data_IF_870985717139
#
_entry.id   IF_870985717139
#
_cell.length_a   1.000
_cell.length_b   1.000
_cell.length_c   1.000
_cell.angle_alpha   90.00
_cell.angle_beta   90.00
_cell.angle_gamma   90.00
#
_symmetry.space_group_name_H-M   'P 1'
#
loop_
_entity.id
_entity.type
_entity.pdbx_description
1 polymer ?
#
# COMPACT_ATOMS: atom_id res chain seq x y z
N UNK A 1 -9.90 -33.39 34.09
CA UNK A 1 -9.19 -32.55 34.57
C UNK A 1 -7.79 -32.35 34.95
N UNK A 2 -7.12 -33.65 34.08
CA UNK A 2 -5.87 -34.34 34.08
C UNK A 2 -5.42 -34.70 32.59
N UNK A 3 -5.72 -34.23 31.62
CA UNK A 3 -5.30 -35.17 30.25
C UNK A 3 -5.00 -33.92 29.26
N UNK A 4 -5.88 -32.55 29.89
CA UNK A 4 -5.92 -31.25 28.83
C UNK A 4 -4.46 -30.42 28.98
N UNK A 5 -3.61 -30.88 29.94
CA UNK A 5 -2.60 -29.82 30.54
C UNK A 5 -1.64 -30.54 29.50
N UNK A 6 -1.34 -31.42 28.87
CA UNK A 6 -0.09 -31.91 28.80
C UNK A 6 0.20 -31.32 27.21
N UNK A 7 -0.94 -31.18 26.58
CA UNK A 7 -0.66 -30.56 24.93
C UNK A 7 -0.48 -29.32 24.91
N UNK A 8 -0.81 -28.57 25.83
CA UNK A 8 -0.34 -27.07 26.22
C UNK A 8 1.19 -26.95 26.16
N UNK A 9 1.86 -28.01 27.03
CA UNK A 9 3.09 -27.68 27.79
C UNK A 9 3.83 -28.10 26.41
N UNK A 10 4.04 -29.29 25.42
CA UNK A 10 4.99 -29.56 24.68
C UNK A 10 4.72 -28.66 23.32
N UNK A 11 3.29 -27.83 23.00
CA UNK A 11 3.70 -26.92 22.50
C UNK A 11 4.22 -25.73 22.41
N UNK A 12 4.70 -25.04 23.92
CA UNK A 12 5.51 -24.45 24.55
C UNK A 12 6.73 -24.46 24.66
N UNK A 13 7.11 -25.40 24.55
CA UNK A 13 8.49 -25.72 24.58
C UNK A 13 9.23 -26.24 22.93
N UNK A 14 8.21 -26.08 21.93
CA UNK A 14 8.91 -26.15 20.74
C UNK A 14 9.00 -24.84 19.86
N UNK A 15 8.18 -23.84 20.54
CA UNK A 15 8.49 -22.42 20.42
C UNK A 15 9.51 -21.60 21.17
N UNK A 16 10.35 -22.53 22.08
CA UNK A 16 11.32 -22.30 22.41
C UNK A 16 12.83 -22.46 21.76
N UNK A 17 12.70 -23.25 20.80
CA UNK A 17 13.71 -23.63 20.03
C UNK A 17 13.87 -24.15 18.35
N UNK A 18 13.06 -22.82 18.07
CA UNK A 18 13.50 -22.54 16.85
C UNK A 18 13.60 -20.91 16.90
N UNK A 19 15.04 -21.04 17.32
CA UNK A 19 15.77 -19.87 16.37
C UNK A 19 15.92 -20.31 15.38
N UNK A 20 14.67 -19.44 14.31
CA UNK A 20 14.44 -19.47 13.09
C UNK A 20 15.66 -18.87 12.56
N UNK A 21 16.93 -19.69 11.86
CA UNK A 21 17.67 -19.39 10.78
C UNK A 21 17.18 -18.42 9.42
N UNK A 22 16.48 -17.78 9.78
CA UNK A 22 15.91 -16.59 8.74
C UNK A 22 17.08 -15.47 8.68
N UNK A 23 18.30 -16.03 7.96
CA UNK A 23 18.69 -15.05 7.98
C UNK A 23 18.36 -13.64 6.69
N UNK A 24 18.26 -12.39 6.56
CA UNK A 24 18.05 -11.93 5.13
C UNK A 24 18.99 -11.93 4.77
N UNK A 25 19.49 -11.79 3.76
CA UNK A 25 20.65 -12.32 2.56
C UNK A 25 20.91 -11.00 2.85
N UNK A 26 22.06 -10.39 2.95
CA UNK A 26 22.68 -8.70 2.71
C UNK A 26 22.96 -8.70 0.96
N UNK A 27 22.49 -8.20 -0.03
CA UNK A 27 22.80 -8.30 -1.47
C UNK A 27 23.78 -7.04 -1.32
N UNK A 28 25.21 -7.73 -2.10
CA UNK A 28 26.42 -6.54 -2.66
C UNK A 28 26.79 -6.92 -3.78
N UNK A 29 25.53 -6.22 -4.70
CA UNK A 29 25.62 -6.25 -6.25
C UNK A 29 25.21 -5.43 -6.63
N UNK A 30 26.37 -4.19 -7.39
CA UNK A 30 26.47 -3.24 -7.79
C UNK A 30 25.54 -3.42 -9.53
N UNK A 31 24.43 -3.16 -9.49
CA UNK A 31 23.81 -2.79 -11.05
C UNK A 31 24.13 -1.94 -11.11
N UNK A 32 25.04 -1.02 -12.00
CA UNK A 32 25.03 0.04 -12.78
C UNK A 32 23.69 -0.01 -13.70
N UNK A 33 22.61 0.66 -13.28
CA UNK A 33 21.68 1.03 -14.81
C UNK A 33 22.24 3.15 -15.05
N UNK A 34 23.18 2.66 -15.68
CA UNK A 34 22.80 4.37 -16.75
C UNK A 34 21.71 4.49 -17.51
N UNK A 35 20.83 5.12 -16.16
CA UNK A 35 19.49 5.75 -16.89
C UNK A 35 19.38 7.50 -17.41
N UNK A 36 19.66 7.40 -18.92
CA UNK A 36 19.70 8.51 -19.49
C UNK A 36 18.56 8.64 -21.00
N UNK A 37 16.99 8.87 -20.43
CA UNK A 37 16.24 9.15 -21.02
C UNK A 37 15.45 10.12 -21.22
N UNK A 38 15.85 11.52 -21.65
CA UNK A 38 15.81 12.62 -21.27
C UNK A 38 13.83 12.80 -20.58
N UNK A 39 13.54 13.22 -19.47
CA UNK A 39 12.52 13.55 -19.19
C UNK A 39 12.25 14.92 -19.80
N UNK A 40 11.34 15.74 -20.44
CA UNK A 40 10.67 16.87 -20.78
C UNK A 40 9.25 16.73 -19.85
N UNK A 41 9.29 17.36 -18.37
CA UNK A 41 7.78 17.16 -18.07
C UNK A 41 8.10 17.97 -17.00
N UNK A 42 7.79 19.42 -16.95
CA UNK A 42 7.40 20.82 -16.15
C UNK A 42 8.27 20.95 -15.02
N UNK A 43 10.06 20.21 -15.38
CA UNK A 43 10.55 20.26 -13.93
C UNK A 43 11.29 19.03 -13.29
N UNK A 44 10.08 18.05 -13.97
CA UNK A 44 10.24 16.63 -13.23
C UNK A 44 11.56 15.99 -13.70
N UNK A 45 12.34 15.08 -13.07
CA UNK A 45 13.41 13.99 -13.71
C UNK A 45 13.40 13.08 -13.38
N UNK A 46 13.92 12.37 -14.23
CA UNK A 46 14.35 10.42 -13.67
C UNK A 46 15.33 10.26 -12.75
N UNK A 47 15.15 10.48 -11.24
CA UNK A 47 16.27 9.65 -10.13
C UNK A 47 16.54 8.59 -10.04
N UNK A 48 15.59 7.77 -10.75
CA UNK A 48 16.23 6.08 -10.56
C UNK A 48 15.01 5.50 -11.29
N UNK A 49 15.95 4.39 -11.85
CA UNK A 49 15.09 3.32 -12.57
C UNK A 49 15.68 1.79 -12.49
N UNK A 50 14.92 0.74 -12.53
CA UNK A 50 14.96 -0.54 -12.40
C UNK A 50 14.44 -1.28 -13.38
N UNK A 51 15.05 -2.06 -14.24
CA UNK A 51 14.05 -3.40 -14.92
C UNK A 51 13.99 -5.07 -14.09
N UNK A 52 13.21 -5.45 -14.26
CA UNK A 52 12.82 -6.70 -13.87
C UNK A 52 13.10 -7.57 -14.54
N UNK A 53 13.05 -7.12 -16.19
CA UNK A 53 12.61 -8.31 -16.78
C UNK A 53 11.13 -8.31 -17.73
N UNK A 54 11.00 -9.56 -18.02
CA UNK A 54 9.59 -8.95 -18.95
C UNK A 54 8.37 -10.80 -18.57
N UNK A 55 8.83 -11.30 -17.66
CA UNK A 55 7.84 -12.37 -17.44
C UNK A 55 7.06 -11.92 -16.65
N UNK A 56 5.41 -12.00 -16.80
CA UNK A 56 4.20 -11.41 -15.90
C UNK A 56 4.72 -12.27 -14.63
N UNK A 57 5.48 -13.56 -14.24
CA UNK A 57 5.06 -14.78 -13.42
C UNK A 57 6.06 -14.58 -12.06
N UNK A 58 7.05 -13.52 -12.38
CA UNK A 58 8.33 -13.23 -11.58
C UNK A 58 8.70 -12.02 -11.13
N UNK A 59 8.65 -11.10 -12.47
CA UNK A 59 9.28 -9.32 -12.58
C UNK A 59 8.04 -8.72 -12.46
N UNK A 60 6.64 -8.85 -12.44
CA UNK A 60 5.73 -7.48 -11.88
C UNK A 60 6.05 -7.48 -11.01
N UNK A 61 5.76 -6.06 -10.48
CA UNK A 61 5.87 -5.29 -9.35
C UNK A 61 4.52 -4.48 -8.51
N UNK A 62 4.35 -4.62 -7.43
CA UNK A 62 3.30 -4.14 -6.61
C UNK A 62 3.62 -3.67 -5.25
N UNK A 63 2.92 -2.63 -4.72
CA UNK A 63 3.24 -2.09 -3.77
C UNK A 63 2.17 -2.02 -2.74
N UNK A 64 1.69 -1.83 -1.38
CA UNK A 64 0.94 -1.50 -0.79
C UNK A 64 1.27 0.27 -0.16
N UNK A 65 0.17 0.79 0.46
CA UNK A 65 -0.09 2.04 0.26
C UNK A 65 0.55 3.05 1.38
N UNK A 66 1.66 2.31 1.57
CA UNK A 66 2.61 2.81 2.39
C UNK A 66 4.13 2.08 2.88
N UNK A 67 4.70 2.47 1.52
CA UNK A 67 5.99 1.82 1.37
C UNK A 67 6.92 2.88 1.60
N UNK A 68 7.03 3.90 1.74
CA UNK A 68 8.24 4.35 2.30
C UNK A 68 8.16 5.00 3.38
N UNK A 69 8.92 4.86 4.17
CA UNK A 69 9.74 5.46 5.71
C UNK A 69 10.54 4.53 6.85
N UNK A 70 10.70 5.08 7.52
CA UNK A 70 12.32 4.51 8.36
C UNK A 70 11.61 3.37 8.86
N UNK A 71 12.30 1.83 7.85
CA UNK A 71 11.58 0.95 8.43
C UNK A 71 12.57 -0.29 9.77
N UNK A 72 14.32 0.62 9.65
CA UNK A 72 15.39 0.51 10.23
C UNK A 72 15.41 1.31 11.61
N UNK A 73 14.40 2.16 12.00
CA UNK A 73 14.33 3.24 12.97
C UNK A 73 15.69 4.50 12.82
N UNK A 74 16.44 3.68 11.58
CA UNK A 74 18.08 5.20 11.90
C UNK A 74 18.01 6.44 11.23
N UNK A 75 16.23 6.88 11.39
CA UNK A 75 16.24 8.46 11.11
C UNK A 75 15.91 8.53 9.70
N UNK A 76 16.34 7.31 8.89
CA UNK A 76 16.23 8.04 7.12
C UNK A 76 14.94 6.96 6.69
N UNK A 77 13.82 7.17 5.78
CA UNK A 77 13.13 6.58 5.06
C UNK A 77 14.40 5.48 4.26
N UNK A 78 13.53 4.20 4.02
CA UNK A 78 13.71 3.53 3.34
C UNK A 78 12.55 3.30 2.36
N UNK A 79 12.59 2.71 1.23
CA UNK A 79 11.62 2.54 0.02
C UNK A 79 11.29 1.27 0.18
N UNK A 80 10.42 0.33 0.06
CA UNK A 80 10.03 -1.09 -0.26
C UNK A 80 9.50 -1.25 -1.23
N UNK A 81 9.85 -2.56 -2.33
CA UNK A 81 9.68 -2.64 -3.74
C UNK A 81 9.11 -4.57 -3.21
N UNK A 82 7.89 -4.77 -3.84
CA UNK A 82 7.59 -6.00 -3.52
C UNK A 82 7.73 -6.46 -5.33
N UNK A 83 7.67 -7.90 -5.42
CA UNK A 83 7.11 -8.33 -6.73
C UNK A 83 6.65 -10.29 -6.73
N UNK A 84 6.42 -10.51 -7.83
CA UNK A 84 5.78 -11.83 -7.83
C UNK A 84 7.17 -12.93 -7.55
N UNK A 85 7.58 -12.20 -7.34
CA UNK A 85 9.38 -13.37 -7.24
C UNK A 85 9.15 -13.37 -5.15
N UNK A 86 7.93 -13.12 -4.94
CA UNK A 86 7.99 -13.63 -3.42
C UNK A 86 9.05 -13.08 -2.49
N UNK A 87 9.22 -11.36 -2.89
CA UNK A 87 10.34 -10.90 -2.47
C UNK A 87 9.88 -9.35 -1.83
N UNK A 88 9.95 -9.30 -0.68
CA UNK A 88 10.37 -7.16 -0.82
C UNK A 88 11.61 -7.25 -0.31
N UNK A 89 12.03 -5.98 -1.23
CA UNK A 89 13.32 -5.38 -1.07
C UNK A 89 13.48 -4.16 -0.24
N UNK A 90 14.18 -4.21 0.57
CA UNK A 90 14.26 -2.74 1.24
C UNK A 90 15.37 -2.11 0.39
N UNK A 91 14.98 -0.48 -0.24
CA UNK A 91 15.72 0.02 -0.83
C UNK A 91 16.18 1.12 0.15
N UNK A 92 17.72 1.62 0.19
CA UNK A 92 18.30 2.59 0.80
C UNK A 92 18.43 3.83 -0.22
N UNK A 93 18.63 4.91 -0.02
CA UNK A 93 19.47 5.79 -1.14
C UNK A 93 20.90 5.61 -0.52
N UNK A 94 21.77 6.06 -1.54
CA UNK A 94 23.39 5.85 -1.24
C UNK A 94 23.45 7.30 -2.04
N UNK A 95 23.94 8.31 -1.19
CA UNK A 95 23.94 9.52 -1.04
C UNK A 95 25.05 9.92 -2.63
N UNK A 96 26.21 9.29 -2.02
CA UNK A 96 27.85 9.56 -2.85
C UNK A 96 27.29 8.83 -4.67
N UNK A 97 26.80 7.75 -4.78
CA UNK A 97 26.28 7.41 -5.79
C UNK A 97 25.10 8.20 -6.60
N UNK A 98 24.33 9.04 -6.15
CA UNK A 98 22.83 9.30 -5.90
C UNK A 98 22.30 8.40 -6.96
N UNK A 99 21.81 6.80 -5.96
CA UNK A 99 21.18 5.79 -6.63
C UNK A 99 20.69 5.49 -5.25
N UNK A 100 19.72 4.36 -5.64
CA UNK A 100 19.18 3.58 -4.61
C UNK A 100 19.70 1.79 -4.81
N UNK A 101 19.91 1.11 -3.35
CA UNK A 101 20.69 0.30 -2.88
C UNK A 101 19.93 -0.86 -2.24
N UNK A 102 19.66 -1.84 -2.97
CA UNK A 102 18.95 -3.45 -2.28
C UNK A 102 20.24 -3.35 -1.15
N UNK A 103 19.32 -3.59 -0.13
CA UNK A 103 20.09 -3.47 1.11
C UNK A 103 19.84 -4.69 1.94
N UNK A 104 18.36 -5.22 1.94
CA UNK A 104 17.95 -6.29 2.69
C UNK A 104 16.64 -6.91 1.24
N UNK A 105 16.46 -8.47 1.32
CA UNK A 105 15.37 -9.00 1.31
C UNK A 105 14.26 -9.66 1.85
N UNK A 106 13.29 -9.59 2.05
CA UNK A 106 12.43 -10.08 3.20
C UNK A 106 11.22 -11.45 2.44
N UNK A 107 10.94 -12.44 3.03
CA UNK A 107 10.65 -13.52 2.24
C UNK A 107 9.32 -14.10 3.29
N UNK A 108 8.40 -14.85 2.48
CA UNK A 108 7.20 -15.10 3.47
C UNK A 108 7.60 -15.94 4.74
N UNK A 109 7.21 -16.81 5.67
CA UNK A 109 7.01 -17.39 6.79
C UNK A 109 7.49 -18.68 5.67
N UNK A 110 8.35 -19.59 6.55
CA UNK A 110 8.98 -20.74 6.04
C UNK A 110 9.60 -20.53 4.62
N UNK A 111 9.89 -19.62 3.72
CA UNK A 111 10.56 -19.40 2.91
C UNK A 111 12.08 -20.46 2.73
N UNK A 112 12.31 -21.20 2.04
CA UNK A 112 12.11 -21.35 0.47
C UNK A 112 10.95 -22.72 0.42
N UNK A 113 10.11 -23.24 1.48
CA UNK A 113 9.34 -24.16 1.31
C UNK A 113 7.72 -23.68 1.02
N UNK A 114 7.96 -22.19 1.45
CA UNK A 114 6.65 -21.59 1.04
C UNK A 114 6.87 -20.36 -0.03
N UNK A 115 6.00 -20.65 -0.61
CA UNK A 115 6.69 -19.11 -1.81
C UNK A 115 5.35 -18.86 -2.44
N UNK A 116 5.13 -17.38 -1.56
CA UNK A 116 4.18 -16.93 -2.24
C UNK A 116 4.17 -15.43 -2.23
N UNK A 117 3.66 -14.48 -2.83
CA UNK A 117 3.37 -13.39 -3.28
C UNK A 117 3.02 -12.29 -2.18
N UNK A 118 3.35 -11.29 -1.67
CA UNK A 118 3.19 -10.00 -0.99
C UNK A 118 1.89 -9.40 -1.39
N UNK A 119 0.34 -9.44 -1.56
CA UNK A 119 -0.28 -8.55 -2.70
C UNK A 119 -0.15 -6.63 -1.85
N UNK A 120 0.37 -6.87 -0.47
CA UNK A 120 0.39 -5.39 -0.01
C UNK A 120 1.62 -5.48 1.35
N UNK A 121 2.31 -4.01 1.41
CA UNK A 121 3.44 -4.11 2.76
C UNK A 121 3.27 -2.94 2.99
N UNK A 122 3.15 -2.66 4.22
CA UNK A 122 3.70 -1.10 4.65
C UNK A 122 4.69 -1.13 5.83
N UNK A 123 5.20 0.37 6.13
CA UNK A 123 5.74 0.89 7.04
C UNK A 123 5.34 1.55 8.01
N UNK A 124 5.44 1.21 9.11
CA UNK A 124 4.63 1.15 10.42
C UNK A 124 4.66 0.97 11.34
N UNK A 125 4.08 2.07 12.97
CA UNK A 125 4.67 1.30 14.38
C UNK A 125 3.32 0.65 14.47
N UNK A 126 3.22 -0.66 13.91
CA UNK A 126 2.30 -1.80 14.21
C UNK A 126 2.23 -2.31 15.94
N UNK A 127 3.52 -1.93 16.50
CA UNK A 127 3.48 -2.88 17.95
C UNK A 127 3.33 -1.31 19.02
N UNK A 128 2.83 0.05 18.94
CA UNK A 128 2.61 0.93 19.33
C UNK A 128 3.70 1.46 20.65
N UNK A 129 4.99 1.02 19.50
CA UNK A 129 6.28 1.13 20.76
C UNK A 129 7.05 2.18 20.64
N UNK A 130 6.44 3.02 19.40
CA UNK A 130 7.20 4.42 19.03
C UNK A 130 8.49 3.52 17.90
N UNK A 131 8.58 2.83 17.29
CA UNK A 131 9.42 1.94 16.12
C UNK A 131 8.49 1.57 14.98
N UNK A 132 8.49 1.83 14.00
CA UNK A 132 8.36 0.99 12.81
C UNK A 132 8.87 0.00 12.67
N UNK A 133 7.82 -1.08 12.27
CA UNK A 133 8.17 -2.11 11.43
C UNK A 133 7.54 -2.18 10.18
N UNK A 134 8.10 -3.40 9.59
CA UNK A 134 7.01 -3.97 8.27
C UNK A 134 5.99 -4.95 8.46
N UNK A 135 4.94 -4.61 7.64
CA UNK A 135 3.60 -5.67 7.75
C UNK A 135 4.05 -5.84 6.35
N UNK A 136 3.54 -7.18 6.02
CA UNK A 136 3.27 -8.12 4.71
C UNK A 136 2.28 -8.64 5.06
N UNK A 137 1.59 -8.72 3.74
CA UNK A 137 0.07 -9.78 3.59
C UNK A 137 0.55 -10.87 3.93
N UNK A 138 1.56 -11.78 3.56
CA UNK A 138 2.08 -12.95 3.89
C UNK A 138 1.96 -13.90 5.41
N UNK A 139 0.51 -14.00 5.63
CA UNK A 139 -0.23 -14.79 6.24
C UNK A 139 0.30 -13.61 7.62
N UNK A 140 -0.13 -12.21 7.15
CA UNK A 140 0.24 -11.66 8.42
C UNK A 140 0.90 -10.81 9.10
N UNK A 141 2.17 -10.96 8.46
CA UNK A 141 3.88 -10.92 8.65
C UNK A 141 4.06 -9.35 9.14
N UNK A 142 4.74 -9.79 10.20
CA UNK A 142 5.39 -8.29 11.23
C UNK A 142 6.75 -8.61 10.98
N UNK A 143 7.51 -8.05 10.45
CA UNK A 143 9.00 -7.31 10.59
C UNK A 143 9.70 -6.42 11.32
N UNK A 144 10.67 -6.79 12.58
CA UNK A 144 11.64 -5.67 12.62
C UNK A 144 13.03 -5.85 12.63
N UNK A 145 13.70 -4.49 12.29
CA UNK A 145 14.81 -4.40 12.68
C UNK A 145 15.69 -4.26 13.85
N UNK A 146 16.17 -5.30 13.85
CA UNK A 146 16.98 -5.34 15.23
C UNK A 146 18.43 -6.32 15.49
N UNK A 147 19.22 -5.84 15.66
CA UNK A 147 20.64 -6.38 15.51
C UNK A 147 21.06 -5.76 14.27
N UNK A 148 20.91 -4.99 13.57
CA UNK A 148 21.98 -4.86 11.81
C UNK A 148 21.11 -6.45 10.98
N UNK A 149 19.66 -7.08 11.46
CA UNK A 149 18.64 -7.21 10.10
C UNK A 149 17.61 -7.63 10.57
N UNK A 150 16.45 -7.14 10.14
CA UNK A 150 15.03 -7.98 10.31
C UNK A 150 14.36 -9.07 10.52
N UNK A 151 13.80 -9.78 11.86
CA UNK A 151 13.40 -10.64 12.21
C UNK A 151 11.96 -10.36 12.39
N UNK A 152 11.28 -11.43 11.33
CA UNK A 152 9.93 -11.90 11.81
C UNK A 152 9.62 -11.93 13.47
N UNK A 153 8.74 -11.11 13.84
CA UNK A 153 8.41 -10.88 15.14
C UNK A 153 6.93 -11.26 15.18
N UNK A 154 6.58 -11.12 14.43
CA UNK A 154 4.46 -11.83 14.51
C UNK A 154 4.32 -12.46 13.05
N UNK A 155 3.67 -13.27 13.08
CA UNK A 155 2.58 -13.76 11.97
C UNK A 155 1.40 -14.50 12.54
N UNK A 156 0.27 -14.13 11.38
CA UNK A 156 -0.73 -14.48 11.70
C UNK A 156 -1.51 -14.88 10.93
N UNK A 157 -1.57 -16.62 10.51
CA UNK A 157 -2.24 -17.26 9.21
C UNK A 157 -3.54 -17.31 9.48
N UNK A 158 -4.81 -16.33 10.09
CA UNK A 158 -5.80 -16.93 10.29
C UNK A 158 -6.78 -16.72 8.49
N UNK A 159 -6.52 -15.65 8.28
CA UNK A 159 -7.12 -15.15 6.68
C UNK A 159 -6.81 -15.88 5.92
N UNK A 160 -5.77 -17.15 5.39
CA UNK A 160 -5.34 -17.79 4.53
C UNK A 160 -5.73 -19.08 4.89
N UNK A 161 -5.91 -19.51 6.36
CA UNK A 161 -5.95 -20.95 6.66
C UNK A 161 -7.59 -20.84 6.76
N UNK A 162 -8.57 -19.73 6.56
CA UNK A 162 -10.30 -20.00 6.39
C UNK A 162 -10.59 -19.33 5.05
N UNK A 163 -9.35 -20.09 4.15
CA UNK A 163 -9.69 -19.72 2.35
C UNK A 163 -10.07 -18.20 2.15
N UNK A 164 -9.39 -17.20 3.17
CA UNK A 164 -9.48 -15.54 2.85
C UNK A 164 -7.59 -15.64 1.61
N UNK A 165 -8.16 -14.39 0.26
CA UNK A 165 -6.82 -13.92 0.37
C UNK A 165 -6.72 -12.40 1.01
N UNK A 166 -5.26 -11.66 1.36
CA UNK A 166 -5.36 -10.50 1.35
C UNK A 166 -4.73 -9.82 0.43
N UNK A 167 -5.27 -9.06 -0.20
CA UNK A 167 -5.29 -8.21 -1.14
C UNK A 167 -3.46 -7.03 -0.65
N UNK A 168 -3.89 -6.42 -0.15
CA UNK A 168 -3.13 -5.13 0.55
C UNK A 168 -3.09 -5.06 1.78
N UNK A 169 -2.05 -3.83 2.33
CA UNK A 169 -2.61 -4.26 4.27
C UNK A 169 -2.26 -2.28 4.39
N UNK A 170 -2.44 -1.99 5.53
CA UNK A 170 -2.43 -0.54 6.25
C UNK A 170 -1.99 -0.74 7.76
N UNK A 171 -1.02 0.16 8.33
CA UNK A 171 -1.04 0.26 9.42
C UNK A 171 -1.83 2.30 9.77
N UNK A 172 -2.86 1.70 10.67
CA UNK A 172 -2.58 3.20 11.16
C UNK A 172 -4.05 2.52 12.37
N UNK A 173 -4.77 3.96 13.23
CA UNK A 173 -5.72 3.83 14.18
C UNK A 173 -6.67 3.94 13.25
N UNK A 174 -7.44 2.59 13.28
CA UNK A 174 -8.62 2.59 12.46
C UNK A 174 -9.81 2.84 13.59
N UNK A 175 -9.59 2.22 15.17
CA UNK A 175 -10.72 2.18 15.98
C UNK A 175 -10.73 3.63 17.01
N UNK A 176 -9.65 4.67 16.38
CA UNK A 176 -9.72 5.78 17.29
C UNK A 176 -9.31 5.84 18.69
N UNK A 177 -8.43 4.72 19.45
CA UNK A 177 -8.52 4.61 20.62
C UNK A 177 -6.80 5.13 20.89
N UNK A 178 -6.10 5.33 19.63
CA UNK A 178 -4.80 6.71 19.72
C UNK A 178 -3.42 5.16 19.60
N UNK A 179 -3.83 4.68 19.15
CA UNK A 179 -2.82 3.37 18.88
C UNK A 179 -2.89 2.66 17.27
N UNK A 180 -2.03 1.93 16.76
CA UNK A 180 -2.04 1.77 15.27
C UNK A 180 -2.59 0.27 15.33
N UNK A 181 -3.36 -0.35 14.36
CA UNK A 181 -3.69 -1.35 13.78
C UNK A 181 -2.96 -1.82 12.90
N UNK A 182 -3.20 -3.17 12.66
CA UNK A 182 -2.62 -3.43 11.23
C UNK A 182 -3.61 -4.19 10.35
N UNK A 183 -4.19 -3.43 9.24
CA UNK A 183 -5.24 -3.81 8.72
C UNK A 183 -5.46 -4.20 7.67
N UNK A 184 -6.28 -5.18 7.21
CA UNK A 184 -5.43 -5.89 5.80
C UNK A 184 -7.04 -5.99 4.67
N UNK A 185 -7.47 -5.24 3.61
CA UNK A 185 -7.61 -5.63 2.77
C UNK A 185 -7.80 -6.55 1.72
N UNK A 186 -8.92 -7.47 1.18
CA UNK A 186 -9.84 -8.54 0.30
C UNK A 186 -10.76 -9.14 0.13
N UNK A 187 -10.48 -10.30 1.38
CA UNK A 187 -12.16 -10.94 1.70
C UNK A 187 -11.67 -12.78 1.27
N UNK A 188 -12.98 -13.19 1.36
CA UNK A 188 -12.68 -14.68 0.91
C UNK A 188 -11.99 -15.20 -0.43
N UNK A 189 -11.95 -16.12 -0.54
CA UNK A 189 -11.74 -16.40 -1.66
C UNK A 189 -13.42 -16.60 -2.38
N UNK A 190 -13.55 -17.08 -3.70
CA UNK A 190 -14.86 -16.41 -4.28
C UNK A 190 -16.04 -17.94 -4.12
N UNK A 191 -16.21 -18.18 -2.45
CA UNK A 191 -17.01 -19.45 -1.93
C UNK A 191 -17.54 -18.59 -1.09
N UNK A 192 -18.93 -18.82 -1.38
CA UNK A 192 -20.41 -18.50 -0.76
C UNK A 192 -20.77 -18.22 0.52
N UNK A 193 -19.14 -18.71 1.31
CA UNK A 193 -19.48 -19.21 2.70
C UNK A 193 -18.49 -19.01 3.43
N UNK A 194 -17.52 -18.21 2.86
CA UNK A 194 -15.62 -17.71 4.01
C UNK A 194 -16.55 -16.68 5.21
N UNK A 195 -15.81 -17.18 6.56
CA UNK A 195 -15.92 -16.29 7.36
C UNK A 195 -14.61 -15.25 7.37
N UNK A 196 -13.91 -15.03 6.41
CA UNK A 196 -12.56 -13.91 6.29
C UNK A 196 -13.41 -12.63 5.54
N UNK A 197 -13.58 -11.15 6.04
CA UNK A 197 -14.38 -10.21 5.99
C UNK A 197 -13.25 -9.80 5.01
N UNK A 198 -13.88 -8.93 4.27
CA UNK A 198 -13.45 -7.62 3.34
C UNK A 198 -12.21 -7.29 3.40
N UNK A 199 -12.69 -6.61 4.83
CA UNK A 199 -11.65 -5.81 5.58
C UNK A 199 -11.65 -6.59 7.39
N UNK A 200 -10.14 -7.05 7.18
CA UNK A 200 -9.41 -7.58 8.58
C UNK A 200 -8.67 -6.83 9.11
N UNK A 201 -8.98 -6.70 10.54
CA UNK A 201 -7.73 -5.63 11.61
C UNK A 201 -7.46 -6.39 12.54
N UNK A 202 -5.89 -6.44 13.02
CA UNK A 202 -5.50 -7.20 13.81
C UNK A 202 -4.52 -5.95 14.59
N UNK A 203 -4.21 -6.26 16.36
CA UNK A 203 -3.45 -5.14 17.24
C UNK A 203 -2.81 -6.36 17.71
N UNK A 204 -1.21 -5.57 17.90
CA UNK A 204 -0.53 -6.08 18.88
C UNK A 204 -0.95 -6.49 20.05
N UNK A 205 -0.92 -7.35 20.63
CA UNK A 205 -0.82 -7.33 22.06
C UNK A 205 0.65 -7.41 22.81
N UNK A 206 1.59 -6.95 22.25
CA UNK A 206 2.91 -7.13 23.69
C UNK A 206 3.34 -8.84 22.70
N UNK A 207 2.83 -9.77 22.46
CA UNK A 207 3.25 -11.04 21.97
C UNK A 207 3.03 -11.50 20.62
N UNK A 208 1.67 -11.26 20.45
CA UNK A 208 1.38 -11.52 19.13
C UNK A 208 0.15 -10.22 18.27
N UNK A 209 0.07 -11.14 17.21
CA UNK A 209 -0.94 -9.87 16.15
C UNK A 209 -2.36 -10.85 16.87
N UNK A 210 -3.35 -10.07 16.86
CA UNK A 210 -4.71 -10.49 17.73
C UNK A 210 -5.59 -10.11 16.68
N UNK A 211 -6.58 -10.81 15.87
CA UNK A 211 -7.41 -10.45 14.73
C UNK A 211 -8.35 -9.85 16.15
N UNK A 212 -8.76 -8.62 15.73
CA UNK A 212 -10.11 -7.89 16.37
C UNK A 212 -10.78 -7.50 16.23
N UNK A 213 -11.36 -7.03 15.09
CA UNK A 213 -12.58 -6.86 14.06
C UNK A 213 -12.28 -7.20 12.33
N UNK A 214 -13.56 -6.89 12.26
CA UNK A 214 -13.72 -7.65 10.91
C UNK A 214 -14.70 -6.63 10.33
N UNK A 215 -15.10 -6.89 8.92
CA UNK A 215 -16.18 -5.69 8.26
C UNK A 215 -16.67 -6.82 6.84
N UNK A 216 -17.39 -6.85 6.56
CA UNK A 216 -18.03 -7.91 5.20
C UNK A 216 -19.64 -7.19 4.93
N UNK A 217 -19.11 -6.91 4.07
CA UNK A 217 -20.92 -7.01 3.12
C UNK A 217 -21.58 -7.69 3.36
N UNK A 218 -23.34 -8.00 4.01
CA UNK A 218 -23.88 -8.85 4.06
C UNK A 218 -25.17 -9.39 2.92
N UNK A 219 -24.25 -8.19 1.47
CA UNK A 219 -25.29 -8.37 0.20
C UNK A 219 -24.72 -9.19 -0.86
N UNK A 220 -23.11 -9.23 -0.58
CA UNK A 220 -22.47 -9.20 -2.02
C UNK A 220 -20.94 -9.92 -1.83
N UNK A 221 -20.72 -10.90 -2.07
CA UNK A 221 -19.27 -10.77 -1.68
C UNK A 221 -18.49 -10.12 -2.20
N UNK A 222 -17.46 -8.83 -2.00
CA UNK A 222 -16.56 -8.25 -2.43
C UNK A 222 -15.30 -8.80 -2.38
N UNK A 223 -14.37 -8.35 -3.03
CA UNK A 223 -12.88 -8.17 -3.00
C UNK A 223 -12.35 -7.19 -2.93
N UNK A 224 -11.63 -6.33 -1.50
CA UNK A 224 -11.20 -5.13 -1.57
C UNK A 224 -9.99 -5.01 -1.90
N UNK A 225 -9.46 -4.75 -3.32
CA UNK A 225 -8.04 -4.80 -3.44
C UNK A 225 -6.86 -3.66 -2.92
N UNK A 226 -7.57 -2.53 -2.76
CA UNK A 226 -6.59 -1.57 -1.87
C UNK A 226 -7.88 -0.98 -1.28
N UNK A 227 -7.57 -0.64 0.42
CA UNK A 227 -8.62 0.59 0.95
C UNK A 227 -7.66 1.61 1.52
N UNK A 228 -8.22 2.50 1.98
CA UNK A 228 -7.99 4.06 2.47
C UNK A 228 -7.95 3.84 3.51
N UNK A 229 -7.42 4.75 4.79
CA UNK A 229 -7.78 5.22 5.87
C UNK A 229 -7.60 6.77 5.97
N UNK A 230 -8.43 7.56 6.81
CA UNK A 230 -8.01 8.67 7.14
C UNK A 230 -9.82 9.29 7.76
N UNK A 231 -9.86 10.28 8.17
CA UNK A 231 -10.39 11.66 8.69
C UNK A 231 -11.17 11.97 6.83
N UNK A 232 -12.05 11.15 6.65
CA UNK A 232 -12.95 11.95 5.37
C UNK A 232 -14.16 12.67 5.52
N UNK A 233 -14.63 12.45 6.65
CA UNK A 233 -15.75 13.69 6.93
C UNK A 233 -15.76 14.35 7.86
N UNK A 234 -14.55 14.62 8.10
CA UNK A 234 -13.81 16.09 9.27
C UNK A 234 -14.46 16.10 10.52
N UNK A 235 -14.79 14.92 11.24
CA UNK A 235 -15.70 15.03 12.58
C UNK A 235 -14.24 14.35 13.61
N UNK A 236 -12.92 14.49 13.23
CA UNK A 236 -11.69 14.27 13.83
C UNK A 236 -11.36 12.30 14.12
N UNK A 237 -12.17 11.47 13.51
CA UNK A 237 -12.13 10.01 13.54
C UNK A 237 -11.76 9.55 12.50
N UNK A 238 -10.78 9.06 11.86
CA UNK A 238 -10.18 7.89 11.10
C UNK A 238 -11.80 7.00 10.62
N UNK A 239 -11.87 6.51 9.40
CA UNK A 239 -12.47 6.38 8.63
C UNK A 239 -11.49 5.25 7.33
N UNK A 240 -12.23 3.28 7.71
CA UNK A 240 -11.86 3.08 6.59
C UNK A 240 -12.79 3.02 5.13
N UNK A 241 -12.01 3.75 4.25
CA UNK A 241 -12.82 3.40 2.83
C UNK A 241 -12.07 2.30 2.16
N UNK A 242 -13.27 1.85 1.51
CA UNK A 242 -13.32 0.71 0.97
C UNK A 242 -14.12 0.52 -0.77
N UNK A 243 -13.30 -0.39 -1.27
CA UNK A 243 -14.35 -0.23 -2.73
C UNK A 243 -14.31 -1.31 -3.24
N UNK A 244 -15.26 -2.15 -4.17
CA UNK A 244 -15.24 -3.52 -4.60
C UNK A 244 -16.71 -3.53 -5.15
N UNK A 245 -16.61 -4.55 -6.28
CA UNK A 245 -17.91 -4.48 -7.08
C UNK A 245 -18.38 -3.01 -8.14
N UNK A 246 -18.87 -2.55 -7.35
CA UNK A 246 -19.43 -1.65 -8.12
C UNK A 246 -19.88 -0.13 -7.03
N UNK A 247 -19.26 -0.32 -5.03
CA UNK A 247 -19.75 0.32 -4.17
C UNK A 247 -18.35 1.05 -3.32
N UNK A 248 -18.34 1.78 -2.94
CA UNK A 248 -17.44 2.24 -2.19
C UNK A 248 -17.87 2.79 -0.81
N UNK A 249 -17.20 2.36 0.27
CA UNK A 249 -18.32 2.09 1.66
C UNK A 249 -17.32 3.05 2.45
N UNK A 250 -17.98 3.87 3.10
CA UNK A 250 -16.65 4.21 4.61
C UNK A 250 -17.18 3.79 5.37
N UNK A 251 -16.30 3.35 6.65
CA UNK A 251 -16.89 2.51 7.57
C UNK A 251 -16.05 3.36 8.90
N UNK A 252 -17.18 3.94 9.49
CA UNK A 252 -16.87 4.58 10.91
C UNK A 252 -17.17 3.47 11.81
N UNK A 253 -15.58 3.37 12.85
CA UNK A 253 -15.78 2.76 14.19
C UNK A 253 -16.74 3.11 15.32
N UNK A 254 -17.60 2.09 15.24
CA UNK A 254 -18.45 2.28 17.04
C UNK A 254 -18.03 1.74 18.19
N UNK A 255 -17.37 2.41 18.89
CA UNK A 255 -16.47 1.30 19.77
C UNK A 255 -17.89 1.31 20.75
N UNK A 256 -19.00 1.16 20.71
CA UNK A 256 -19.81 0.83 21.79
C UNK A 256 -20.23 -0.36 21.19
N UNK A 257 -20.40 -0.78 20.27
CA UNK A 257 -20.72 -2.56 19.54
C UNK A 257 -19.49 -3.08 19.31
N UNK A 258 -18.26 -2.02 18.89
CA UNK A 258 -16.97 -2.60 18.49
C UNK A 258 -16.98 -3.54 17.33
N UNK A 259 -18.25 -2.65 16.10
CA UNK A 259 -18.01 -2.96 14.88
C UNK A 259 -18.00 -1.82 14.18
N UNK A 260 -17.93 -1.88 12.57
CA UNK A 260 -17.89 -0.86 11.84
C UNK A 260 -19.22 -0.52 11.10
N UNK A 261 -19.42 0.78 11.13
CA UNK A 261 -20.66 1.10 10.53
C UNK A 261 -20.95 1.54 9.20
N UNK A 262 -21.14 0.48 8.10
CA UNK A 262 -21.01 1.65 7.10
C UNK A 262 -21.40 2.50 6.32
N UNK A 263 -20.66 3.54 5.26
CA UNK A 263 -21.75 4.49 4.90
C UNK A 263 -21.46 4.25 3.39
N UNK A 264 -22.41 3.98 2.52
CA UNK A 264 -22.52 3.89 1.51
C UNK A 264 -22.28 5.09 0.40
N UNK A 265 -21.33 5.69 -0.49
CA UNK A 265 -21.08 6.68 -1.21
C UNK A 265 -21.90 6.47 -2.67
N UNK A 266 -22.70 6.76 -2.94
CA UNK A 266 -23.36 6.93 -4.23
C UNK A 266 -22.44 7.35 -5.53
N UNK A 267 -22.04 6.48 -6.25
CA UNK A 267 -21.50 6.78 -7.73
C UNK A 267 -22.46 7.17 -8.68
N UNK A 268 -21.72 7.87 -9.70
CA UNK A 268 -22.44 8.39 -10.99
C UNK A 268 -22.83 7.38 -11.61
N UNK A 269 -23.56 7.10 -12.52
CA UNK A 269 -24.10 5.95 -13.49
C UNK A 269 -23.96 6.63 -15.00
N UNK A 270 -23.62 5.85 -15.86
CA UNK A 270 -23.39 4.60 -15.15
C UNK A 270 -22.48 3.77 -14.76
N UNK A 271 -22.77 2.80 -13.88
CA UNK A 271 -21.26 1.75 -13.36
C UNK A 271 -21.23 0.86 -14.52
N UNK A 272 -20.00 1.28 -15.06
CA UNK A 272 -19.94 0.37 -16.22
C UNK A 272 -18.10 -0.06 -15.60
N UNK A 273 -17.46 -0.07 -14.63
CA UNK A 273 -16.25 0.12 -14.18
C UNK A 273 -15.77 -0.68 -12.56
N UNK A 274 -14.95 -1.10 -12.80
CA UNK A 274 -14.79 -1.47 -11.54
C UNK A 274 -13.93 -1.04 -10.27
N UNK A 275 -14.14 -0.68 -9.57
CA UNK A 275 -13.41 0.19 -8.35
C UNK A 275 -12.09 -0.85 -8.24
N UNK A 276 -10.77 -0.44 -7.57
CA UNK A 276 -9.93 -0.88 -7.67
C UNK A 276 -9.19 -0.65 -6.34
N UNK A 277 -8.50 0.68 -5.88
CA UNK A 277 -7.66 1.25 -4.80
C UNK A 277 -8.52 2.64 -4.75
N UNK A 278 -8.05 2.78 -2.89
CA UNK A 278 -8.56 4.09 -2.26
C UNK A 278 -7.55 4.58 -1.75
N UNK A 279 -7.17 5.65 -1.79
CA UNK A 279 -6.32 7.09 -0.81
C UNK A 279 -7.40 7.78 -0.35
N UNK A 280 -6.91 7.89 0.96
CA UNK A 280 -7.81 9.00 1.70
C UNK A 280 -6.74 9.96 2.12
N UNK A 281 -6.46 11.35 1.39
CA UNK A 281 -5.62 12.42 1.79
C UNK A 281 -5.86 13.53 0.85
N UNK A 282 -6.01 15.22 1.69
CA UNK A 282 -6.04 15.87 1.18
C UNK A 282 -5.95 16.44 -0.07
N UNK A 283 -6.80 16.66 -1.35
CA UNK A 283 -6.35 16.67 -2.67
C UNK A 283 -6.57 18.03 -3.19
N UNK A 284 -7.60 18.60 -2.34
CA UNK A 284 -7.45 20.07 -2.99
C UNK A 284 -7.05 21.16 -1.78
N UNK A 285 -6.17 20.70 -1.31
CA UNK A 285 -5.67 21.56 -0.26
C UNK A 285 -6.02 22.85 1.06
N UNK A 286 -7.70 22.15 1.19
CA UNK A 286 -8.25 22.58 2.00
C UNK A 286 -7.93 22.13 3.92
N UNK A 287 -7.16 21.45 3.75
CA UNK A 287 -6.73 21.25 5.27
C UNK A 287 -7.53 19.55 5.83
N UNK A 288 -8.49 18.85 4.67
CA UNK A 288 -9.21 17.72 5.28
C UNK A 288 -8.99 16.87 3.76
N UNK A 289 -8.90 15.61 4.54
CA UNK A 289 -8.57 14.39 3.23
C UNK A 289 -10.10 14.41 2.59
N UNK A 290 -9.95 13.84 1.01
CA UNK A 290 -10.99 13.33 0.21
C UNK A 290 -10.65 11.86 0.34
N UNK A 291 -11.41 11.87 -0.74
CA UNK A 291 -11.34 9.66 -1.23
C UNK A 291 -11.23 9.78 -2.42
N UNK A 292 -9.96 9.86 -2.41
CA UNK A 292 -8.97 9.34 -4.49
C UNK A 292 -9.66 7.91 -4.83
N UNK A 293 -10.24 7.46 -5.67
CA UNK A 293 -10.84 6.44 -6.00
C UNK A 293 -10.13 5.89 -7.83
N UNK A 294 -9.47 5.13 -7.95
CA UNK A 294 -9.06 4.54 -9.09
C UNK A 294 -10.11 3.81 -9.84
N UNK A 295 -9.63 2.45 -10.63
CA UNK A 295 -10.64 1.45 -11.44
C UNK A 295 -9.52 0.82 -12.34
N UNK A 296 -10.36 -0.10 -12.58
CA UNK A 296 -9.67 -1.52 -13.44
C UNK A 296 -9.67 -0.65 -15.42
N UNK A 297 -10.03 0.96 -15.59
CA UNK A 297 -10.38 1.67 -15.88
C UNK A 297 -8.98 2.75 -16.09
N UNK A 298 -8.68 3.37 -17.27
CA UNK A 298 -7.95 4.86 -17.02
C UNK A 298 -8.86 5.64 -16.48
N UNK A 299 -9.40 5.68 -15.48
CA UNK A 299 -10.12 6.64 -14.28
C UNK A 299 -9.80 6.98 -13.47
N UNK A 300 -10.04 8.06 -12.79
CA UNK A 300 -10.03 8.70 -11.49
C UNK A 300 -11.46 9.37 -10.61
N UNK A 301 -11.96 9.36 -9.51
CA UNK A 301 -12.97 10.04 -9.05
C UNK A 301 -12.37 10.06 -7.97
N UNK A 302 -12.62 11.85 -7.91
CA UNK A 302 -12.32 12.33 -6.07
C UNK A 302 -13.38 12.39 -5.54
N UNK A 303 -13.88 11.81 -4.11
CA UNK A 303 -14.96 12.02 -3.44
C UNK A 303 -14.73 12.91 -2.09
N UNK A 304 -16.04 14.35 -1.72
CA UNK A 304 -15.58 14.65 -1.14
C UNK A 304 -16.75 15.72 -0.22
N UNK A 305 -16.78 15.52 1.44
CA UNK A 305 -17.57 15.48 2.21
C UNK A 305 -18.17 17.07 2.03
N UNK A 306 -19.80 17.08 1.83
CA UNK A 306 -20.17 18.27 1.93
C UNK A 306 -20.78 18.85 3.34
N UNK A 307 -20.47 17.79 4.34
CA UNK A 307 -21.59 18.02 6.04
C UNK A 307 -22.22 17.09 6.02
N UNK A 308 -23.12 16.49 5.18
CA UNK A 308 -24.44 15.57 4.96
C UNK A 308 -24.33 14.02 4.66
N UNK A 309 -23.22 14.69 3.63
CA UNK A 309 -22.81 13.54 2.23
C UNK A 309 -21.47 13.40 1.74
N UNK A 310 -21.40 12.71 1.01
CA UNK A 310 -20.32 12.66 -0.27
C UNK A 310 -20.59 12.80 -1.44
N UNK A 311 -20.13 14.19 -2.17
CA UNK A 311 -20.23 14.04 -3.35
C UNK A 311 -19.39 14.31 -4.50
N UNK A 312 -19.54 13.74 -5.92
CA UNK A 312 -18.08 13.90 -6.72
C UNK A 312 -17.93 15.14 -6.62
N UNK A 313 -16.30 15.63 -6.42
CA UNK A 313 -15.59 16.64 -6.32
C UNK A 313 -15.22 16.54 -7.88
N UNK A 314 -14.55 15.10 -8.34
CA UNK A 314 -13.69 15.81 -10.03
C UNK A 314 -13.87 14.35 -10.48
N UNK A 315 -14.27 13.64 -11.82
CA UNK A 315 -14.13 12.72 -12.25
C UNK A 315 -13.26 12.75 -13.75
N UNK A 316 -12.46 11.91 -14.19
CA UNK A 316 -11.40 12.21 -15.79
C UNK A 316 -11.43 10.79 -15.95
N UNK A 317 -11.64 10.74 -16.93
CA UNK A 317 -11.17 9.54 -17.97
C UNK A 317 -10.16 9.70 -18.93
N UNK A 318 -9.24 9.00 -19.10
CA UNK A 318 -8.50 9.52 -20.20
C UNK A 318 -8.44 8.23 -20.93
N UNK A 319 -8.99 8.53 -22.37
CA UNK A 319 -9.41 7.63 -23.42
C UNK A 319 -8.28 6.24 -24.13
N UNK A 320 -7.38 6.84 -24.38
CA UNK A 320 -6.59 6.42 -24.55
C UNK A 320 -5.46 5.72 -23.66
N UNK A 321 -5.59 5.92 -21.92
CA UNK A 321 -5.06 5.09 -20.92
C UNK A 321 -4.98 3.87 -20.72
N UNK A 322 -4.11 3.47 -19.95
CA UNK A 322 -4.21 2.24 -19.57
C UNK A 322 -4.52 2.10 -18.19
N UNK A 323 -5.20 1.24 -17.62
CA UNK A 323 -5.85 0.97 -16.18
C UNK A 323 -5.31 1.58 -14.86
N UNK A 324 -5.87 2.38 -14.02
CA UNK A 324 -5.09 2.86 -12.87
C UNK A 324 -4.52 2.09 -11.57
N UNK A 325 -5.58 1.50 -12.13
CA UNK A 325 -5.63 0.11 -10.66
C UNK A 325 -5.22 0.74 -9.20
N UNK A 326 -4.13 0.29 -8.65
CA UNK A 326 -3.67 0.96 -7.48
C UNK A 326 -2.81 1.95 -7.75
N UNK A 327 -2.41 2.71 -9.03
CA UNK A 327 -1.58 3.67 -9.14
C UNK A 327 -2.24 4.99 -9.03
N UNK A 328 -2.41 5.35 -7.64
CA UNK A 328 -2.56 6.62 -7.37
C UNK A 328 -2.18 7.29 -6.15
N UNK A 329 -1.57 8.18 -5.38
CA UNK A 329 -1.28 9.11 -4.52
C UNK A 329 -1.60 10.18 -4.23
N UNK A 330 -1.25 11.05 -3.53
CA UNK A 330 -1.82 12.69 -2.84
C UNK A 330 -0.51 13.37 -2.19
N UNK A 331 0.12 14.36 -2.53
CA UNK A 331 0.90 14.78 -2.14
C UNK A 331 1.71 16.09 -2.17
N UNK A 332 2.40 16.61 -1.88
CA UNK A 332 3.30 18.33 -2.63
C UNK A 332 4.20 17.47 -3.35
N UNK A 333 4.43 17.15 -4.52
CA UNK A 333 5.77 16.64 -5.72
C UNK A 333 6.65 17.74 -6.20
N UNK A 334 6.24 18.86 -6.63
CA UNK A 334 6.79 20.04 -7.00
C UNK A 334 7.48 21.35 -5.99
N UNK A 335 7.07 20.76 -4.74
CA UNK A 335 7.94 21.47 -3.14
C UNK A 335 7.31 23.24 -3.27
N UNK A 336 6.10 23.34 -4.49
CA UNK A 336 5.77 24.25 -3.83
C UNK A 336 4.58 24.75 -2.78
N UNK A 337 4.26 23.77 -1.67
CA UNK A 337 3.58 23.69 -0.76
C UNK A 337 2.16 22.96 -0.93
N UNK A 338 1.65 22.80 -1.87
CA UNK A 338 0.64 22.39 -2.58
C UNK A 338 0.63 20.77 -2.81
N UNK A 339 -0.65 20.74 -2.86
CA UNK A 339 -0.61 18.75 -2.94
C UNK A 339 -1.23 18.32 -4.14
N UNK A 340 -0.44 17.34 -5.08
CA UNK A 340 -0.66 16.76 -6.06
C UNK A 340 -1.04 15.70 -6.28
N UNK A 341 -2.34 15.71 -7.04
CA UNK A 341 -2.96 14.16 -7.62
C UNK A 341 -2.46 13.43 -8.43
N UNK A 342 -1.23 12.11 -8.24
CA UNK A 342 -0.65 11.78 -8.91
C UNK A 342 -1.89 10.15 -9.46
N UNK A 343 -2.07 9.94 -10.53
CA UNK A 343 -2.48 8.59 -11.38
C UNK A 343 -2.27 7.90 -12.47
N UNK A 344 -1.95 7.20 -12.29
CA UNK A 344 -0.72 6.24 -13.21
C UNK A 344 -1.87 5.49 -14.72
N UNK A 345 -2.34 6.14 -15.26
CA UNK A 345 -2.80 5.66 -16.50
C UNK A 345 -1.86 5.56 -17.26
N UNK A 346 -1.06 4.29 -17.46
CA UNK A 346 -0.13 4.26 -18.43
C UNK A 346 1.33 4.91 -17.96
N UNK A 347 1.31 6.38 -18.52
CA UNK A 347 1.84 7.64 -18.11
C UNK A 347 1.33 8.04 -16.79
N UNK A 348 2.04 8.45 -15.78
CA UNK A 348 1.56 9.31 -14.78
C UNK A 348 1.36 10.29 -14.98
N UNK A 349 0.23 10.86 -14.75
CA UNK A 349 -0.43 12.31 -15.20
C UNK A 349 -0.82 12.56 -13.39
N UNK A 350 0.44 14.23 -13.01
CA UNK A 350 -0.03 14.93 -11.80
C UNK A 350 -0.79 15.89 -12.12
N UNK A 351 -1.84 16.24 -10.93
CA UNK A 351 -2.98 17.01 -11.56
C UNK A 351 -3.11 17.85 -10.02
N UNK A 352 -3.20 19.37 -10.05
CA UNK A 352 -2.94 20.19 -9.50
C UNK A 352 -4.53 20.77 -9.56
N UNK A 353 -4.88 21.09 -8.05
CA UNK A 353 -6.01 22.10 -7.98
C UNK A 353 -5.20 23.16 -7.84
N UNK A 354 -6.52 23.97 -8.89
CA UNK A 354 -6.58 25.69 -9.48
C UNK A 354 -7.85 26.61 -8.07
N UNK A 355 -8.17 25.84 -7.32
CA UNK A 355 -9.22 26.36 -6.78
C UNK A 355 -10.57 25.99 -7.14
N UNK A 356 -10.75 25.40 -8.34
CA UNK A 356 -12.04 25.17 -8.62
C UNK A 356 -12.24 23.71 -9.09
N UNK A 357 -11.35 23.58 -10.30
CA UNK A 357 -11.02 22.07 -10.80
C UNK A 357 -9.54 21.79 -10.49
N UNK A 358 -9.18 19.98 -10.79
CA UNK A 358 -7.95 19.67 -11.19
C UNK A 358 -7.28 20.07 -12.76
N UNK A 359 -6.55 20.39 -12.55
CA UNK A 359 -5.29 20.31 -13.81
C UNK A 359 -4.45 19.89 -14.16
N UNK A 360 -4.05 19.49 -15.11
CA UNK A 360 -3.00 18.67 -16.08
C UNK A 360 -1.49 19.69 -15.60
N UNK A 361 -0.74 19.30 -14.61
CA UNK A 361 0.15 20.07 -14.32
C UNK A 361 1.91 19.02 -14.95
N UNK A 362 1.70 18.08 -14.96
CA UNK A 362 2.57 17.28 -15.63
C UNK A 362 2.32 16.11 -15.69
N UNK A 363 3.51 15.49 -16.61
CA UNK A 363 3.20 13.82 -16.93
C UNK A 363 4.32 12.96 -17.02
N UNK A 364 4.97 12.20 -16.73
CA UNK A 364 5.80 11.36 -16.31
C UNK A 364 5.97 10.18 -17.28
N UNK A 365 6.69 9.52 -17.64
CA UNK A 365 7.07 8.82 -19.27
C UNK A 365 7.05 7.76 -18.79
N UNK A 366 6.00 7.18 -17.28
CA UNK A 366 5.68 5.95 -17.00
C UNK A 366 5.13 4.91 -18.06
N UNK A 367 4.93 3.63 -18.45
CA UNK A 367 3.84 3.22 -19.15
C UNK A 367 3.58 1.64 -18.29
N UNK A 368 2.67 0.70 -18.91
CA UNK A 368 2.06 -0.18 -18.48
C UNK A 368 0.90 -0.22 -17.65
N UNK A 369 0.37 -0.90 -17.01
CA UNK A 369 -1.09 -0.70 -15.79
C UNK A 369 0.00 -0.28 -14.71
N UNK A 370 -0.25 0.81 -13.88
CA UNK A 370 0.25 1.00 -12.97
C UNK A 370 -0.66 0.72 -11.83
N UNK A 371 0.49 -0.47 -10.73
CA UNK A 371 -0.16 -0.70 -9.68
C UNK A 371 0.70 0.05 -8.44
N UNK A 372 1.21 1.14 -8.83
CA UNK A 372 1.88 1.65 -7.97
C UNK A 372 2.66 3.13 -8.57
N UNK A 373 2.05 3.94 -7.41
CA UNK A 373 2.20 5.37 -7.13
C UNK A 373 2.21 5.76 -5.81
N UNK A 374 3.46 6.10 -5.54
CA UNK A 374 3.31 6.94 -4.34
C UNK A 374 4.35 7.62 -3.98
N UNK A 375 3.76 9.26 -2.94
CA UNK A 375 4.64 9.99 -2.55
C UNK A 375 5.18 9.92 -1.24
N UNK A 376 6.28 10.04 -1.23
CA UNK A 376 7.37 10.65 -0.16
C UNK A 376 8.74 10.74 -0.60
N UNK A 377 9.48 10.99 1.06
CA UNK A 377 11.00 11.49 0.66
C UNK A 377 11.89 10.37 0.89
N UNK A 378 12.17 9.44 -0.50
CA UNK A 378 12.98 8.51 -0.82
C UNK A 378 14.03 8.43 -0.90
N UNK A 379 14.97 9.99 -0.70
CA UNK A 379 16.57 10.12 -1.19
C UNK A 379 16.76 10.87 0.50
N UNK A 380 16.23 11.43 1.54
CA UNK A 380 15.88 11.92 2.58
C UNK A 380 17.07 12.99 2.59
N UNK A 381 16.17 13.87 1.43
CA UNK A 381 16.56 15.78 1.79
C UNK A 381 15.18 16.30 2.02
N UNK A 382 14.64 15.84 2.50
CA UNK A 382 13.29 16.52 3.35
C UNK A 382 12.25 16.89 1.96
N UNK A 383 12.28 16.44 1.03
CA UNK A 383 11.24 16.38 -0.14
C UNK A 383 10.51 15.24 -1.02
N UNK A 384 9.61 15.23 -1.33
CA UNK A 384 8.83 14.17 -1.99
C UNK A 384 9.62 13.78 -3.05
N UNK A 385 9.37 12.89 -3.56
CA UNK A 385 9.66 12.23 -4.90
C UNK A 385 8.47 11.21 -5.03
N UNK A 386 8.07 10.74 -6.46
CA UNK A 386 6.87 9.72 -7.01
C UNK A 386 7.85 8.97 -7.49
N UNK A 387 7.41 7.25 -6.84
CA UNK A 387 7.98 6.53 -6.95
C UNK A 387 6.71 5.56 -7.69
N UNK A 388 6.68 4.80 -8.80
CA UNK A 388 6.16 4.16 -9.42
C UNK A 388 5.99 2.82 -10.30
N UNK A 389 5.76 2.34 -10.73
CA UNK A 389 5.38 0.37 -11.16
C UNK A 389 4.76 0.25 -11.42
N UNK A 390 4.57 -0.59 -12.59
CA UNK A 390 3.91 -1.73 -13.47
C UNK A 390 3.62 -2.95 -12.96
N UNK A 391 2.78 -3.52 -13.17
CA UNK A 391 1.89 -4.97 -12.69
C UNK A 391 1.83 -5.71 -13.94
N UNK A 392 1.66 -5.24 -15.04
CA UNK A 392 1.32 -5.35 -16.77
C UNK A 392 2.19 -4.38 -17.09
N UNK A 393 2.19 -5.21 -18.72
CA UNK A 393 2.85 -4.06 -20.09
C UNK A 393 2.73 -4.95 -20.89
N UNK A 394 3.27 -4.28 -22.46
CA UNK A 394 2.73 -4.40 -23.37
C UNK A 394 4.01 -5.81 -23.99
N UNK A 395 3.44 -6.50 -24.83
CA UNK A 395 4.72 -7.41 -25.04
C UNK A 395 5.83 -7.26 -25.45
N UNK A 396 6.77 -7.37 -25.08
CA UNK A 396 8.31 -7.38 -24.87
C UNK A 396 9.07 -5.76 -24.52
N UNK A 397 7.80 -5.63 -24.05
CA UNK A 397 7.97 -4.17 -22.43
C UNK A 397 9.34 -5.33 -21.18
N UNK A 398 9.95 -4.32 -20.25
CA UNK A 398 10.40 -4.88 -19.23
C UNK A 398 9.23 -4.11 -18.08
N UNK A 399 9.34 -5.31 -17.25
CA UNK A 399 8.88 -4.04 -15.57
C UNK A 399 9.87 -3.64 -15.11
N UNK A 400 8.89 -2.55 -14.82
CA UNK A 400 9.95 -1.31 -14.42
C UNK A 400 8.80 -0.65 -12.87
N UNK A 401 10.53 -0.35 -12.52
CA UNK A 401 10.52 0.71 -11.06
C UNK A 401 10.89 1.97 -11.47
N UNK A 402 10.12 2.70 -11.23
CA UNK A 402 10.97 4.47 -11.32
C UNK A 402 10.76 4.98 -10.01
N UNK A 403 11.62 6.05 -9.84
CA UNK A 403 11.79 7.08 -9.23
C UNK A 403 11.83 8.46 -9.47
N UNK A 404 10.51 9.39 -9.74
CA UNK A 404 10.67 10.97 -9.94
C UNK A 404 10.96 11.95 -9.53
N UNK A 405 12.02 12.75 -9.51
CA UNK A 405 11.51 13.86 -8.55
C UNK A 405 11.97 15.31 -9.36
N UNK A 406 11.10 16.22 -8.42
CA UNK A 406 11.01 17.69 -9.37
C UNK A 406 12.47 18.28 -9.06
N UNK A 407 13.02 18.99 -9.91
CA UNK A 407 14.39 19.59 -9.63
C UNK A 407 15.50 18.74 -9.91
N UNK A 408 15.11 18.03 -10.13
CA UNK A 408 16.29 16.71 -10.77
C UNK A 408 17.45 16.86 -12.05
N UNK A 409 16.84 16.93 -13.29
CA UNK A 409 17.29 17.27 -14.31
C UNK A 409 17.48 18.57 -14.81
N UNK A 410 17.02 19.66 -13.63
CA UNK A 410 16.96 21.49 -14.05
C UNK A 410 18.56 21.53 -13.82
#
# INVERSE_FOLDING_TARGET
>A
MKKVILSMIIVLIVSMSSIGLTGAFSFSNNTESNASTEVMSNGYGLQWMMEYGNSPWTDARFQGPQPIGDSDNDGKNELLISGRDCTVRIMKWVENDQTYSQVYALHPPLYPLVQCDAGGMAIGDVTNDGKNEIAATWYTAVYRYIAFKYWMIGVNPWIFFNGGGSADCLIGDCDNDGKNELILSGGGDRQSSSPVGEITVFKWNGLYLQRVAEWNDRNVYGYVFMAGLGDVDADGENEIVCAYENKVMVLNWDAQNKEFVPTKIQRPLPLMDSPFGVVCKDCDNDGKAEILLSYENPRITIFKWNGTGYTTQFDITWPDGDPVIEGIDVGDTDNDGLNEVCAGAGVTHILQWNGTTYVEEALLPTFGWMAVVCIGDCDNDGKNEINAGNVDVASGQQFTEWVFKYGWDT
#
